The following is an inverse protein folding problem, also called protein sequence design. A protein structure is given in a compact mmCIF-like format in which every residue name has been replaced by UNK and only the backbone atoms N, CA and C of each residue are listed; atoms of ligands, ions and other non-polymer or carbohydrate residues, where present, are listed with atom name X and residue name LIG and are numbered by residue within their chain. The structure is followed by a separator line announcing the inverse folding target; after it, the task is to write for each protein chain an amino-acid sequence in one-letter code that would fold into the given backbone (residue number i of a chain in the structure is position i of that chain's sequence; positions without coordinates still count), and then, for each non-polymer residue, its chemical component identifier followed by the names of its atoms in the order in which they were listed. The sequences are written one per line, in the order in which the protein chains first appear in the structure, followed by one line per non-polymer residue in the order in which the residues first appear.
data_IF_873187261090
#
_entry.id   IF_873187261090
#
_cell.length_a   1.000
_cell.length_b   1.000
_cell.length_c   1.000
_cell.angle_alpha   90.00
_cell.angle_beta   90.00
_cell.angle_gamma   90.00
#
_symmetry.space_group_name_H-M   'P 1'
#
loop_
_entity.id
_entity.type
_entity.pdbx_description
1 polymer ?
#
# COMPACT_ATOMS: atom_id res chain seq x y z
N UNK A 1 18.05 2.82 2.52
CA UNK A 1 19.43 2.55 1.78
C UNK A 1 19.96 3.19 0.69
N UNK A 2 20.67 4.33 0.54
CA UNK A 2 20.90 4.90 -0.85
C UNK A 2 22.72 3.99 -1.20
N UNK A 3 22.75 3.12 -2.29
CA UNK A 3 23.98 2.48 -2.42
C UNK A 3 25.55 3.00 -2.59
N UNK A 4 24.98 4.32 -3.17
CA UNK A 4 25.72 4.65 -4.03
C UNK A 4 26.48 4.89 -5.19
N UNK A 5 25.84 3.81 -5.42
CA UNK A 5 25.71 3.11 -6.84
C UNK A 5 25.37 3.64 -8.09
N UNK A 6 26.14 4.47 -8.98
CA UNK A 6 25.53 4.86 -10.43
C UNK A 6 24.58 3.89 -11.16
N UNK A 7 23.23 4.57 -11.70
CA UNK A 7 22.51 3.79 -12.30
C UNK A 7 21.49 4.81 -13.39
N UNK A 8 21.18 4.01 -14.44
CA UNK A 8 20.93 4.59 -15.36
C UNK A 8 19.43 4.64 -15.86
N UNK A 9 18.37 5.57 -15.67
CA UNK A 9 17.02 5.97 -15.93
C UNK A 9 17.05 5.75 -17.72
N UNK A 10 16.69 4.71 -17.64
CA UNK A 10 16.32 4.00 -19.10
C UNK A 10 15.12 4.60 -19.99
N UNK A 11 15.31 4.61 -21.03
CA UNK A 11 13.82 4.78 -21.73
C UNK A 11 12.45 4.33 -21.45
N UNK A 12 12.67 3.06 -21.33
CA UNK A 12 11.52 2.21 -20.68
C UNK A 12 10.94 2.91 -19.48
N UNK A 13 12.03 3.36 -18.52
CA UNK A 13 11.67 3.45 -17.26
C UNK A 13 11.33 5.16 -17.73
N UNK A 14 11.41 5.84 -18.08
CA UNK A 14 10.98 7.52 -18.70
C UNK A 14 9.50 7.14 -18.81
N UNK A 15 9.36 6.28 -19.94
CA UNK A 15 7.77 6.52 -20.33
C UNK A 15 6.77 5.23 -19.84
N UNK A 16 7.35 4.77 -18.70
CA UNK A 16 6.43 4.15 -17.38
C UNK A 16 6.33 5.30 -16.13
N UNK A 17 7.24 6.11 -16.37
CA UNK A 17 7.06 7.14 -14.90
C UNK A 17 5.83 8.36 -15.94
N UNK A 18 6.25 8.78 -17.21
CA UNK A 18 5.34 9.23 -17.78
C UNK A 18 4.22 9.10 -17.57
N UNK A 19 3.82 7.82 -18.36
CA UNK A 19 2.70 7.33 -18.02
C UNK A 19 1.87 7.13 -17.08
N UNK A 20 2.36 7.21 -15.41
CA UNK A 20 1.85 7.49 -14.46
C UNK A 20 1.65 8.62 -13.69
N UNK A 21 1.85 9.66 -14.61
CA UNK A 21 2.35 11.01 -13.84
C UNK A 21 3.38 11.40 -13.02
N UNK A 22 4.38 10.82 -13.19
CA UNK A 22 5.59 11.21 -12.38
C UNK A 22 6.38 11.74 -13.17
N UNK A 23 6.35 13.35 -12.09
CA UNK A 23 7.45 14.48 -12.88
C UNK A 23 8.42 14.57 -12.32
N UNK A 24 9.42 13.60 -11.50
CA UNK A 24 10.37 13.26 -10.77
C UNK A 24 11.24 12.10 -11.29
N UNK A 25 12.58 12.44 -11.30
CA UNK A 25 13.38 11.03 -12.08
C UNK A 25 13.62 10.49 -10.90
N UNK A 26 14.17 9.03 -10.89
CA UNK A 26 14.45 8.25 -9.82
C UNK A 26 15.44 8.69 -9.13
N UNK A 27 15.36 8.68 -7.76
CA UNK A 27 17.01 8.77 -6.49
C UNK A 27 17.52 7.78 -6.10
N UNK A 28 16.61 6.92 -6.70
CA UNK A 28 17.37 5.28 -6.43
C UNK A 28 17.35 4.46 -7.26
N UNK A 29 18.61 3.72 -7.39
CA UNK A 29 18.51 2.42 -7.54
C UNK A 29 17.54 1.07 -7.97
N UNK A 30 17.19 0.29 -9.08
CA UNK A 30 15.98 -0.49 -8.69
C UNK A 30 16.56 -1.37 -7.40
N UNK A 31 17.81 -1.90 -7.10
CA UNK A 31 17.87 -2.54 -5.84
C UNK A 31 17.72 -1.94 -4.85
N UNK A 32 17.55 -1.01 -4.63
CA UNK A 32 17.63 0.30 -3.21
C UNK A 32 16.24 0.43 -3.21
N UNK A 33 15.67 0.83 -4.56
CA UNK A 33 14.17 0.65 -4.31
C UNK A 33 13.79 -0.66 -3.76
N UNK A 34 13.82 -2.05 -4.15
CA UNK A 34 13.69 -3.27 -4.01
C UNK A 34 13.38 -3.60 -2.55
N UNK A 35 14.92 -3.15 -1.62
CA UNK A 35 15.29 -3.40 -0.72
C UNK A 35 13.93 -2.23 0.03
N UNK A 36 13.97 -0.92 0.03
CA UNK A 36 13.16 -0.12 0.41
C UNK A 36 11.83 -0.12 0.45
N UNK A 37 11.27 -1.15 -0.65
CA UNK A 37 9.87 -1.48 -1.10
C UNK A 37 9.90 -2.89 0.20
N UNK A 38 10.41 -3.82 0.48
CA UNK A 38 10.62 -4.75 1.04
C UNK A 38 10.87 -4.60 2.62
N UNK A 39 11.50 -3.63 3.07
CA UNK A 39 11.62 -3.26 4.54
C UNK A 39 10.33 -2.37 4.78
N UNK A 40 9.40 -1.86 3.73
CA UNK A 40 8.36 -0.96 4.10
C UNK A 40 7.08 -2.32 3.87
N UNK A 41 7.04 -3.24 3.44
CA UNK A 41 6.10 -4.78 3.57
C UNK A 41 6.30 -5.50 5.01
N UNK A 42 7.41 -5.37 5.33
CA UNK A 42 8.00 -5.79 6.76
C UNK A 42 7.76 -4.79 7.81
N UNK A 43 8.03 -3.20 7.82
CA UNK A 43 7.54 -2.49 8.77
C UNK A 43 6.46 -1.94 8.87
N UNK A 44 5.60 -2.37 7.88
CA UNK A 44 4.11 -1.89 7.64
C UNK A 44 3.60 -1.25 9.08
N UNK A 45 3.67 -0.24 9.82
CA UNK A 45 2.50 0.29 10.41
C UNK A 45 1.78 -0.58 11.16
N UNK A 46 1.96 -2.00 11.82
CA UNK A 46 1.41 -2.42 12.40
C UNK A 46 2.40 -2.10 13.92
N UNK A 47 1.96 -1.07 14.38
CA UNK A 47 2.22 -0.78 16.01
C UNK A 47 2.58 -2.55 16.43
N UNK A 48 3.33 -2.91 17.02
CA UNK A 48 3.38 -4.43 17.89
C UNK A 48 2.68 -4.43 18.84
N UNK A 49 2.14 -3.36 19.74
CA UNK A 49 1.39 -3.26 20.53
C UNK A 49 0.13 -4.08 20.29
N UNK A 50 -0.69 -4.40 21.77
CA UNK A 50 -2.41 -4.84 21.64
C UNK A 50 -3.17 -3.96 21.19
N UNK A 51 -3.59 -3.72 19.81
CA UNK A 51 -4.67 -2.78 19.22
C UNK A 51 -5.79 -2.90 20.21
N UNK A 52 -6.81 -1.83 20.65
CA UNK A 52 -7.89 -1.53 20.28
C UNK A 52 -8.69 -2.44 19.55
N UNK A 53 -9.62 -2.55 19.41
CA UNK A 53 -10.62 -4.05 18.61
C UNK A 53 -12.05 -3.02 18.12
N UNK A 54 -12.32 -2.44 17.21
CA UNK A 54 -13.55 -1.55 17.90
C UNK A 54 -14.60 -1.99 16.47
N UNK A 55 -15.83 -2.53 17.38
CA UNK A 55 -17.11 -3.12 16.64
C UNK A 55 -17.63 -2.42 15.21
N UNK A 56 -17.91 -3.29 14.21
CA UNK A 56 -18.43 -2.44 12.74
C UNK A 56 -19.62 -3.01 11.99
N UNK A 57 -20.70 -2.56 11.58
CA UNK A 57 -20.88 -3.72 10.93
C UNK A 57 -20.35 -3.37 9.24
N UNK A 58 -20.25 -4.23 8.66
CA UNK A 58 -19.54 -4.22 7.08
C UNK A 58 -20.68 -3.63 6.12
N UNK A 59 -19.95 -2.31 5.43
CA UNK A 59 -21.09 -1.71 4.88
C UNK A 59 -20.94 -2.28 3.07
N UNK A 60 -20.49 -3.43 2.92
CA UNK A 60 -20.88 -4.44 1.70
C UNK A 60 -21.38 -5.83 2.29
N UNK A 61 -20.81 -6.36 3.00
CA UNK A 61 -21.63 -8.14 3.60
C UNK A 61 -22.69 -7.62 4.48
N UNK A 62 -22.72 -6.66 5.28
CA UNK A 62 -23.56 -6.28 6.40
C UNK A 62 -23.52 -7.23 8.03
N UNK A 63 -22.50 -7.87 8.07
CA UNK A 63 -22.12 -8.68 8.80
C UNK A 63 -20.92 -8.16 9.90
N UNK A 64 -21.05 -8.33 11.27
CA UNK A 64 -20.80 -7.94 12.17
C UNK A 64 -19.05 -8.51 12.14
N UNK A 65 -17.78 -7.33 11.97
CA UNK A 65 -16.71 -7.16 12.20
C UNK A 65 -16.00 -6.60 13.59
N UNK A 66 -14.50 -6.79 13.37
CA UNK A 66 -13.93 -5.89 14.73
C UNK A 66 -12.82 -5.55 13.50
N UNK A 67 -12.11 -4.51 13.84
CA UNK A 67 -11.28 -3.43 13.19
C UNK A 67 -10.32 -3.03 14.31
N UNK A 68 -8.97 -2.40 13.91
CA UNK A 68 -8.24 -2.11 15.18
C UNK A 68 -8.27 -0.60 14.53
N UNK A 69 -9.04 0.13 14.23
CA UNK A 69 -9.02 1.81 14.42
C UNK A 69 -10.96 2.12 14.80
N UNK A 70 -10.68 2.92 15.15
CA UNK A 70 -11.89 3.96 15.78
C UNK A 70 -12.88 4.23 14.24
N UNK A 71 -13.48 3.77 14.33
CA UNK A 71 -14.63 4.24 12.97
C UNK A 71 -14.91 5.57 13.23
N UNK A 72 -14.64 6.94 12.29
CA UNK A 72 -14.89 8.06 12.27
C UNK A 72 -16.41 8.78 11.75
N UNK A 73 -16.72 7.53 11.05
CA UNK A 73 -18.58 8.05 10.81
C UNK A 73 -18.31 8.39 9.13
N UNK A 74 -17.20 8.55 8.92
CA UNK A 74 -17.42 9.67 7.58
C UNK A 74 -17.20 9.17 6.16
N UNK A 75 -17.12 7.56 6.41
CA UNK A 75 -16.56 6.75 5.44
C UNK A 75 -16.97 5.20 5.60
N UNK A 76 -17.57 4.33 4.63
CA UNK A 76 -17.91 3.11 4.95
C UNK A 76 -16.47 2.15 5.57
N UNK A 77 -16.94 1.08 6.37
CA UNK A 77 -16.10 0.67 6.99
C UNK A 77 -16.63 -0.98 6.27
N UNK A 78 -15.26 -1.63 6.06
CA UNK A 78 -15.36 -3.01 5.64
C UNK A 78 -14.66 -3.81 6.59
N UNK A 79 -15.38 -4.93 6.80
CA UNK A 79 -14.53 -5.95 7.01
C UNK A 79 -13.25 -6.72 6.03
N UNK A 80 -12.71 -7.51 7.03
CA UNK A 80 -11.32 -7.58 6.41
C UNK A 80 -11.58 -8.76 4.50
N UNK A 81 -11.95 -9.45 5.02
CA UNK A 81 -12.64 -10.02 3.85
C UNK A 81 -13.26 -9.08 2.31
N UNK A 82 -13.77 -8.55 2.53
CA UNK A 82 -14.03 -7.37 1.54
C UNK A 82 -13.13 -6.50 1.46
N UNK A 83 -12.88 -6.02 2.47
CA UNK A 83 -11.56 -4.96 1.86
C UNK A 83 -10.29 -5.72 1.08
N UNK A 84 -10.56 -7.30 1.47
CA UNK A 84 -8.81 -7.87 0.53
C UNK A 84 -9.36 -7.91 -1.25
N UNK A 85 -10.70 -8.25 -1.19
CA UNK A 85 -11.64 -8.58 -1.99
C UNK A 85 -11.45 -6.66 -2.94
N UNK A 86 -11.48 -5.59 -2.67
CA UNK A 86 -11.08 -5.00 -3.25
C UNK A 86 -10.33 -4.09 -3.34
N UNK A 87 -9.65 -4.70 -2.73
CA UNK A 87 -7.91 -4.34 -2.88
C UNK A 87 -7.47 -5.26 -4.51
N UNK A 88 -8.04 -6.47 -4.35
CA UNK A 88 -7.56 -7.48 -5.32
C UNK A 88 -7.89 -6.81 -6.98
N UNK A 89 -9.31 -6.25 -6.80
CA UNK A 89 -10.12 -5.43 -7.97
C UNK A 89 -9.29 -4.21 -8.12
N UNK A 90 -8.53 -3.72 -7.62
CA UNK A 90 -8.18 -2.46 -7.59
C UNK A 90 -6.82 -2.34 -8.13
N UNK A 91 -5.99 -3.18 -8.00
CA UNK A 91 -4.64 -3.71 -8.61
C UNK A 91 -4.52 -3.95 -10.16
N UNK A 92 -3.76 -3.56 -10.79
CA UNK A 92 -3.85 -3.51 -12.33
C UNK A 92 -3.52 -4.78 -12.48
N UNK A 93 -4.06 -5.75 -13.32
CA UNK A 93 -3.73 -7.25 -13.72
C UNK A 93 -3.25 -7.11 -14.58
N UNK A 94 -1.54 -7.25 -14.66
CA UNK A 94 -0.78 -7.02 -15.97
C UNK A 94 -0.90 -8.26 -16.75
#
# INVERSE_FOLDING_TARGET
VECGGEFIFTAGEQEFFQARGFGNEPKRCRSCRAVRRSEQRSGGMYQDGPREMYPITCAECGSDAMVPFRPRGDRPVYCSDCFSKMRAQSLPVD
#
